data_IF_707110362027
#
_entry.id   IF_707110362027
#
_cell.length_a   1.000
_cell.length_b   1.000
_cell.length_c   1.000
_cell.angle_alpha   90.00
_cell.angle_beta   90.00
_cell.angle_gamma   90.00
#
_symmetry.space_group_name_H-M   'P 1'
#
loop_
_entity.id
_entity.type
_entity.pdbx_description
1 polymer ?
#
# COMPACT_ATOMS: atom_id res chain seq x y z
N UNK A 1 -2.62 4.12 25.86
CA UNK A 1 -2.73 3.31 24.48
C UNK A 1 -1.67 3.86 24.10
N UNK A 2 -0.89 3.65 23.64
CA UNK A 2 0.03 4.67 22.51
C UNK A 2 -0.60 5.00 20.88
N UNK A 3 -0.63 6.37 20.72
CA UNK A 3 -1.49 6.90 19.66
C UNK A 3 -1.19 5.96 18.36
N UNK A 4 -2.16 5.74 17.21
CA UNK A 4 -1.65 5.34 15.72
C UNK A 4 -0.29 6.56 15.17
N UNK A 5 0.62 5.86 14.93
CA UNK A 5 1.30 6.61 14.06
C UNK A 5 0.67 7.39 12.84
N UNK A 6 0.79 8.33 13.45
CA UNK A 6 0.31 9.64 12.17
C UNK A 6 1.00 10.26 11.45
N UNK A 7 1.39 10.96 9.93
CA UNK A 7 2.19 11.91 9.57
C UNK A 7 2.10 13.40 10.56
N UNK A 8 2.83 14.03 10.24
CA UNK A 8 2.80 14.97 11.33
C UNK A 8 3.17 15.42 12.47
N UNK A 9 3.58 14.00 13.16
CA UNK A 9 4.29 13.62 14.27
C UNK A 9 5.55 13.82 13.97
N UNK A 10 6.17 14.14 13.22
CA UNK A 10 7.79 14.72 12.94
C UNK A 10 8.29 15.28 11.87
N UNK A 11 9.40 15.61 11.60
CA UNK A 11 9.33 16.57 10.29
C UNK A 11 9.23 15.66 9.01
N UNK A 12 8.16 15.85 8.02
CA UNK A 12 8.35 15.39 6.64
C UNK A 12 9.38 15.31 5.82
N UNK A 13 9.84 14.43 5.14
CA UNK A 13 10.53 14.60 4.42
C UNK A 13 10.13 13.75 2.85
N UNK A 14 10.33 14.62 1.88
CA UNK A 14 10.05 14.44 0.57
C UNK A 14 11.40 13.41 0.11
N UNK A 15 10.57 11.99 0.06
CA UNK A 15 11.19 10.48 -0.55
C UNK A 15 11.35 10.82 -1.65
N UNK A 16 9.98 11.07 -2.50
CA UNK A 16 9.83 11.15 -4.05
C UNK A 16 8.79 12.22 -4.45
N UNK A 17 9.32 13.27 -5.04
CA UNK A 17 9.00 14.13 -5.73
C UNK A 17 7.67 13.54 -6.95
N UNK A 18 7.02 14.50 -6.49
CA UNK A 18 5.35 14.45 -8.06
C UNK A 18 6.77 14.21 -9.33
N UNK A 19 6.49 13.38 -10.23
CA UNK A 19 7.12 13.16 -11.63
C UNK A 19 7.27 14.06 -12.29
N UNK A 20 5.49 15.24 -12.20
CA UNK A 20 5.14 16.30 -12.90
C UNK A 20 4.07 16.94 -12.19
N UNK A 21 3.40 17.39 -12.58
CA UNK A 21 2.56 18.70 -12.30
C UNK A 21 0.97 18.06 -12.79
N UNK A 22 0.27 18.90 -11.93
CA UNK A 22 -1.41 18.58 -12.24
C UNK A 22 -1.88 16.95 -11.57
N UNK A 23 -3.18 17.16 -12.20
CA UNK A 23 -3.68 15.37 -11.65
C UNK A 23 -3.29 14.27 -12.53
N UNK A 24 -3.16 12.82 -12.35
CA UNK A 24 -2.49 11.87 -12.63
C UNK A 24 -0.72 12.22 -12.73
N UNK A 25 -0.14 12.94 -11.86
CA UNK A 25 1.22 13.18 -11.72
C UNK A 25 1.79 12.51 -10.67
N UNK A 26 1.71 11.32 -10.19
CA UNK A 26 1.95 10.67 -9.15
C UNK A 26 2.90 9.64 -8.70
N UNK A 27 3.51 10.11 -7.37
CA UNK A 27 4.53 8.98 -6.85
C UNK A 27 4.52 9.13 -5.36
N UNK A 28 3.95 7.43 -4.90
CA UNK A 28 3.32 7.21 -3.78
C UNK A 28 2.75 5.59 -3.70
N UNK A 29 1.53 5.45 -2.79
CA UNK A 29 1.13 4.03 -2.39
C UNK A 29 2.76 2.77 -2.31
N UNK A 30 3.28 3.34 -1.21
CA UNK A 30 4.48 2.23 -1.01
C UNK A 30 4.04 1.42 -0.46
N UNK A 31 4.63 -0.11 -0.43
CA UNK A 31 5.15 -0.64 0.67
C UNK A 31 6.19 -0.85 1.18
N UNK A 32 6.87 -0.31 2.47
CA UNK A 32 8.14 -0.89 2.97
C UNK A 32 8.33 -1.95 3.84
N UNK A 33 9.76 -2.61 3.48
CA UNK A 33 10.15 -3.57 4.57
C UNK A 33 11.47 -3.06 5.00
N UNK A 34 11.91 -3.42 6.73
CA UNK A 34 13.50 -3.21 6.92
C UNK A 34 13.93 -4.49 6.84
N UNK A 35 15.17 -4.61 6.38
CA UNK A 35 15.57 -5.66 6.21
C UNK A 35 16.90 -5.67 7.32
N UNK A 36 17.28 -7.39 8.10
CA UNK A 36 17.88 -7.75 9.10
C UNK A 36 19.09 -6.52 9.31
N UNK A 37 20.11 -5.86 8.03
CA UNK A 37 21.16 -5.27 8.08
C UNK A 37 20.48 -3.86 8.19
N UNK A 38 19.27 -3.48 8.78
CA UNK A 38 18.64 -1.93 8.72
C UNK A 38 18.73 -1.10 7.70
N UNK A 39 18.67 -1.95 6.42
CA UNK A 39 17.89 -1.35 4.93
C UNK A 39 16.86 -1.65 5.12
N UNK A 40 16.20 -0.09 5.01
CA UNK A 40 14.77 0.32 4.18
C UNK A 40 14.83 -0.62 2.67
N UNK A 41 14.04 -0.82 2.30
CA UNK A 41 13.08 -1.36 0.91
C UNK A 41 12.38 -1.29 0.81
N UNK A 42 11.52 -0.18 -0.27
CA UNK A 42 10.28 0.23 -0.37
C UNK A 42 9.97 0.27 -2.32
N UNK A 43 8.63 -0.20 -1.88
CA UNK A 43 8.26 -0.74 -3.27
C UNK A 43 7.20 0.88 -3.45
N UNK A 44 7.23 1.13 -4.18
CA UNK A 44 6.35 2.66 -4.76
C UNK A 44 5.89 2.68 -6.39
N UNK A 45 4.83 3.27 -6.62
CA UNK A 45 4.27 3.41 -7.70
C UNK A 45 4.31 5.00 -7.97
N UNK A 46 5.03 5.13 -9.38
CA UNK A 46 4.89 6.15 -10.33
C UNK A 46 4.34 6.37 -11.74
N UNK A 47 2.91 7.41 -11.30
CA UNK A 47 2.36 7.49 -12.45
C UNK A 47 3.02 8.89 -13.14
N UNK A 48 2.72 8.32 -14.27
CA UNK A 48 3.21 10.11 -15.43
C UNK A 48 2.44 10.51 -16.29
N UNK A 49 1.33 11.38 -15.54
CA UNK A 49 0.23 11.43 -16.17
C UNK A 49 -1.13 10.35 -16.42
N UNK A 50 -1.93 11.11 -17.56
CA UNK A 50 -2.41 9.82 -18.06
C UNK A 50 -2.26 9.06 -19.38
N UNK A 51 -1.41 9.70 -20.16
CA UNK A 51 -0.93 8.94 -21.35
C UNK A 51 0.29 8.50 -21.44
N UNK A 52 1.32 8.25 -19.67
CA UNK A 52 2.20 8.08 -19.64
C UNK A 52 2.19 6.64 -19.16
N UNK A 53 3.81 6.39 -19.20
CA UNK A 53 4.15 4.97 -18.27
C UNK A 53 4.02 4.93 -16.99
N UNK A 54 2.94 4.18 -16.57
CA UNK A 54 3.06 3.65 -15.56
C UNK A 54 3.73 3.06 -14.55
N UNK A 55 4.36 3.07 -13.54
CA UNK A 55 6.07 1.86 -13.58
C UNK A 55 5.22 1.57 -11.64
N UNK A 56 6.22 0.17 -11.23
CA UNK A 56 6.32 -0.09 -9.84
C UNK A 56 8.00 0.19 -9.93
N UNK A 57 8.17 0.73 -8.89
CA UNK A 57 9.77 1.07 -8.52
C UNK A 57 10.05 0.56 -7.29
N UNK A 58 11.30 -0.28 -7.10
CA UNK A 58 11.70 -0.85 -5.79
C UNK A 58 13.40 0.00 -5.63
N UNK A 59 13.22 0.22 -4.53
CA UNK A 59 14.07 1.04 -3.79
C UNK A 59 15.34 0.81 -2.63
N UNK A 60 16.17 0.85 -2.19
CA UNK A 60 16.26 0.67 -0.64
C UNK A 60 17.23 2.31 -0.54
N UNK A 61 17.13 2.15 1.05
CA UNK A 61 17.66 2.98 1.65
C UNK A 61 18.23 3.02 2.95
N UNK A 62 19.32 3.62 3.38
CA UNK A 62 19.76 3.35 4.74
C UNK A 62 19.20 4.03 5.82
N UNK A 63 18.15 5.25 5.56
CA UNK A 63 18.29 6.05 6.41
C UNK A 63 16.21 6.58 6.17
N UNK A 64 15.70 5.55 5.28
CA UNK A 64 14.32 5.85 4.78
C UNK A 64 13.82 7.10 4.15
N UNK A 65 14.76 7.37 4.33
CA UNK A 65 14.26 9.36 3.48
C UNK A 65 14.95 9.63 2.06
N UNK A 66 16.24 8.58 1.66
CA UNK A 66 16.80 9.13 0.12
C UNK A 66 17.08 7.37 -0.32
N UNK A 67 16.23 7.76 -1.13
CA UNK A 67 16.05 5.93 -1.59
C UNK A 67 16.54 6.27 -2.94
N UNK A 68 17.67 5.21 -3.20
CA UNK A 68 17.80 4.40 -4.51
C UNK A 68 17.54 3.24 -4.90
N UNK A 69 17.01 4.06 -6.31
CA UNK A 69 15.98 3.10 -7.30
C UNK A 69 16.98 1.23 -7.53
N UNK A 70 16.53 0.51 -7.43
CA UNK A 70 17.45 -0.84 -7.63
C UNK A 70 16.81 -1.53 -8.46
N UNK A 71 15.01 -1.62 -9.13
CA UNK A 71 14.27 -2.35 -9.51
C UNK A 71 13.15 -0.92 -10.25
N UNK A 72 12.88 -1.39 -11.57
CA UNK A 72 12.14 -0.52 -12.11
C UNK A 72 10.84 -1.78 -12.89
N UNK A 73 9.88 -1.62 -12.87
CA UNK A 73 8.72 -2.34 -13.89
C UNK A 73 8.07 -1.56 -14.34
N UNK A 74 7.79 -1.74 -15.43
CA UNK A 74 6.93 -0.65 -16.43
C UNK A 74 5.47 -1.78 -16.76
N UNK A 75 4.29 -0.73 -16.63
CA UNK A 75 2.85 -1.56 -16.85
C UNK A 75 2.96 -2.12 -18.15
N UNK A 76 3.86 -1.68 -19.75
CA UNK A 76 3.57 -1.98 -20.66
C UNK A 76 4.26 -3.76 -20.41
N UNK A 77 4.81 -4.03 -19.40
CA UNK A 77 5.56 -5.68 -19.24
C UNK A 77 4.38 -6.39 -19.59
N UNK A 78 3.66 -6.06 -18.61
CA UNK A 78 2.22 -7.05 -18.24
C UNK A 78 1.30 -6.97 -18.94
N UNK A 79 1.62 -6.15 -20.02
CA UNK A 79 -0.02 -5.55 -21.19
C UNK A 79 -1.10 -4.99 -20.17
N UNK A 80 -0.93 -4.23 -18.89
CA UNK A 80 -1.58 -3.27 -17.89
C UNK A 80 -1.91 -1.74 -18.82
N UNK A 81 -2.74 -1.54 -18.32
CA UNK A 81 -3.46 0.00 -18.42
C UNK A 81 -2.55 0.87 -17.50
N UNK A 82 -2.61 0.31 -16.88
CA UNK A 82 -2.32 0.97 -15.34
C UNK A 82 -1.43 -0.03 -14.07
N UNK A 83 -0.71 0.78 -13.45
CA UNK A 83 -0.10 0.09 -12.08
C UNK A 83 -0.86 0.75 -10.65
N UNK A 84 -0.87 0.33 -10.03
CA UNK A 84 -1.36 0.58 -8.52
C UNK A 84 -0.49 -0.12 -7.74
N UNK A 85 -0.84 0.35 -6.20
CA UNK A 85 0.21 -0.29 -4.95
C UNK A 85 0.48 -1.37 -5.34
N UNK A 86 1.96 -1.52 -5.11
CA UNK A 86 2.88 -2.66 -5.00
C UNK A 86 2.55 -3.59 -3.58
N UNK A 87 3.11 -4.47 -3.24
CA UNK A 87 3.61 -5.01 -2.25
C UNK A 87 5.01 -5.91 -2.19
N UNK A 88 5.76 -5.34 -1.40
CA UNK A 88 7.14 -6.21 -1.25
C UNK A 88 7.73 -6.71 0.25
N UNK A 89 7.60 -8.09 0.01
CA UNK A 89 8.52 -9.32 1.27
C UNK A 89 9.15 -10.14 1.02
N UNK A 90 10.21 -10.41 2.37
CA UNK A 90 11.29 -10.93 2.11
C UNK A 90 10.65 -12.30 2.49
N UNK A 91 11.05 -13.84 1.53
CA UNK A 91 10.36 -14.92 1.87
C UNK A 91 11.60 -15.33 3.18
N UNK A 92 11.12 -16.66 4.09
CA UNK A 92 11.95 -17.59 5.22
C UNK A 92 13.47 -17.23 4.52
N UNK A 93 13.37 -17.93 3.56
CA UNK A 93 14.69 -18.31 2.62
C UNK A 93 15.37 -17.58 2.20
N UNK A 94 15.01 -16.07 2.28
CA UNK A 94 15.74 -14.94 1.69
C UNK A 94 15.36 -14.68 0.79
N UNK A 95 14.69 -15.11 -0.52
CA UNK A 95 14.00 -14.55 -1.30
C UNK A 95 13.05 -13.01 -1.67
N UNK A 96 13.43 -12.52 -2.13
CA UNK A 96 12.04 -11.33 -2.17
C UNK A 96 11.09 -11.63 -2.86
N UNK A 97 10.01 -10.96 -2.94
CA UNK A 97 8.55 -11.24 -3.73
C UNK A 97 7.99 -10.11 -3.50
N UNK A 98 7.30 -9.61 -5.03
CA UNK A 98 6.78 -8.49 -5.20
C UNK A 98 5.54 -8.59 -5.99
N UNK A 99 4.65 -8.31 -5.32
CA UNK A 99 3.10 -8.34 -5.59
C UNK A 99 3.19 -7.31 -5.97
N UNK A 100 2.60 -7.03 -7.74
CA UNK A 100 2.34 -6.27 -8.82
C UNK A 100 0.70 -5.96 -9.05
N UNK A 101 0.55 -5.20 -9.03
CA UNK A 101 -1.31 -4.33 -8.83
C UNK A 101 -1.53 -4.13 -10.43
N UNK A 102 -2.05 -4.25 -11.46
CA UNK A 102 -2.20 -4.02 -12.86
C UNK A 102 -3.74 -3.77 -13.51
N UNK A 103 -4.22 -3.33 -14.19
CA UNK A 103 -5.65 -2.84 -14.73
C UNK A 103 -5.76 -3.20 -16.21
N UNK A 104 -6.47 -3.87 -16.20
CA UNK A 104 -6.86 -4.50 -17.78
C UNK A 104 -7.40 -3.62 -18.36
N UNK A 105 -6.98 -3.01 -19.86
CA UNK A 105 -7.06 -2.45 -21.20
C UNK A 105 -8.52 -2.21 -21.10
N UNK A 106 -8.98 -0.78 -20.76
CA UNK A 106 -10.46 -1.07 -21.64
C UNK A 106 -11.49 -1.16 -20.76
N UNK A 107 -11.27 -1.70 -18.84
CA UNK A 107 -12.12 -2.41 -18.14
C UNK A 107 -11.93 -1.13 -17.07
N UNK A 108 -12.28 -2.10 -15.93
CA UNK A 108 -12.43 -1.67 -14.78
C UNK A 108 -11.79 -2.79 -13.96
N UNK A 109 -11.65 -4.11 -14.50
CA UNK A 109 -11.04 -5.13 -13.80
C UNK A 109 -9.48 -4.70 -13.41
N UNK A 110 -9.13 -5.14 -12.04
CA UNK A 110 -7.57 -5.54 -12.12
C UNK A 110 -7.34 -6.69 -11.00
N UNK A 111 -5.77 -7.01 -11.71
CA UNK A 111 -5.67 -8.14 -10.93
C UNK A 111 -4.39 -7.99 -10.46
N UNK A 112 -3.40 -8.75 -9.70
CA UNK A 112 -2.52 -8.71 -8.90
C UNK A 112 -1.77 -10.43 -9.36
N UNK A 113 -0.43 -10.04 -10.04
CA UNK A 113 0.71 -10.77 -9.71
C UNK A 113 1.68 -10.79 -8.69
N UNK A 114 2.33 -12.07 -8.79
CA UNK A 114 3.68 -12.01 -7.63
C UNK A 114 4.74 -12.49 -8.58
N UNK A 115 6.25 -11.10 -8.59
CA UNK A 115 7.37 -11.76 -9.07
C UNK A 115 8.06 -12.29 -7.68
N UNK A 116 9.22 -12.86 -8.24
CA UNK A 116 9.85 -13.80 -7.07
C UNK A 116 11.56 -13.82 -7.61
N UNK A 117 12.27 -12.97 -6.32
CA UNK A 117 13.77 -12.99 -7.12
C UNK A 117 14.76 -13.63 -5.93
N UNK A 118 16.02 -14.04 -6.11
CA UNK A 118 16.89 -14.01 -5.35
C UNK A 118 17.80 -12.57 -4.54
N UNK A 119 17.55 -11.91 -5.21
CA UNK A 119 17.90 -10.09 -5.27
C UNK A 119 16.80 -9.36 -5.56
N UNK A 120 16.88 -8.16 -5.07
CA UNK A 120 16.00 -6.92 -5.40
C UNK A 120 16.25 -6.30 -7.05
N UNK A 121 17.05 -6.61 -7.50
CA UNK A 121 17.34 -5.95 -9.09
C UNK A 121 17.14 -7.25 -9.81
N UNK A 122 17.20 -8.38 -9.61
CA UNK A 122 16.07 -9.49 -10.05
C UNK A 122 14.88 -9.29 -10.72
N UNK A 123 13.95 -8.68 -9.44
CA UNK A 123 12.85 -8.67 -9.57
C UNK A 123 12.38 -7.57 -10.78
N UNK A 124 13.43 -7.25 -11.51
CA UNK A 124 12.83 -6.12 -12.72
C UNK A 124 12.67 -6.88 -14.34
N UNK A 125 13.41 -8.45 -14.13
CA UNK A 125 13.28 -9.45 -14.69
C UNK A 125 12.74 -10.64 -14.14
N UNK A 126 12.25 -10.99 -13.28
CA UNK A 126 11.58 -12.20 -12.90
C UNK A 126 10.27 -12.89 -13.74
N UNK A 127 9.81 -13.99 -13.56
CA UNK A 127 8.71 -14.37 -14.05
C UNK A 127 7.14 -13.70 -13.47
N UNK A 128 6.15 -13.28 -13.51
CA UNK A 128 4.76 -12.81 -13.37
C UNK A 128 3.93 -14.22 -13.10
N UNK A 129 4.08 -14.24 -11.90
CA UNK A 129 2.73 -15.05 -11.92
C UNK A 129 1.19 -14.84 -11.23
N UNK A 130 0.17 -14.98 -11.28
CA UNK A 130 -0.95 -15.26 -10.79
C UNK A 130 -1.19 -15.42 -8.96
N UNK A 131 -1.31 -14.21 -8.46
CA UNK A 131 -1.34 -14.43 -7.44
C UNK A 131 -3.23 -14.07 -6.96
N UNK A 132 -3.89 -13.03 -7.19
CA UNK A 132 -5.12 -12.85 -6.81
C UNK A 132 -5.72 -12.14 -8.50
N UNK A 133 -6.11 -13.18 -9.19
CA UNK A 133 -6.40 -12.70 -10.23
C UNK A 133 -7.85 -11.76 -10.52
N UNK A 134 -8.47 -11.33 -9.52
CA UNK A 134 -10.22 -11.04 -9.54
C UNK A 134 -11.09 -12.28 -10.23
N UNK A 135 -12.21 -11.82 -10.65
CA UNK A 135 -13.40 -12.80 -11.26
C UNK A 135 -14.10 -11.33 -11.94
N UNK A 136 -14.76 -12.25 -13.06
CA UNK A 136 -16.02 -10.86 -13.75
C UNK A 136 -16.90 -10.38 -12.43
N UNK A 137 -16.87 -10.39 -11.48
CA UNK A 137 -17.92 -9.57 -10.05
C UNK A 137 -16.82 -8.59 -9.33
N UNK A 138 -15.39 -9.02 -9.00
CA UNK A 138 -14.77 -8.45 -8.29
C UNK A 138 -13.32 -8.40 -8.84
N UNK A 139 -13.06 -7.03 -9.30
CA UNK A 139 -11.64 -6.59 -9.61
C UNK A 139 -10.82 -6.11 -8.16
N UNK A 140 -9.20 -6.79 -8.10
CA UNK A 140 -8.53 -6.75 -6.40
C UNK A 140 -7.43 -6.10 -7.05
N UNK A 141 -7.06 -5.13 -5.73
CA UNK A 141 -5.77 -4.20 -5.84
C UNK A 141 -5.48 -3.88 -4.61
N UNK A 142 -3.95 -2.86 -4.77
CA UNK A 142 -3.80 -2.44 -3.47
C UNK A 142 -3.23 -3.37 -2.16
N UNK A 143 -2.70 -4.74 -2.82
CA UNK A 143 -2.36 -5.23 -1.63
C UNK A 143 -1.41 -4.96 -0.76
N UNK A 144 -1.67 -5.52 0.61
CA UNK A 144 -0.96 -5.48 1.84
C UNK A 144 -0.64 -6.79 2.09
N UNK A 145 0.48 -7.42 1.60
CA UNK A 145 1.01 -8.73 2.19
C UNK A 145 2.19 -8.42 2.88
N UNK A 146 2.22 -9.90 4.06
CA UNK A 146 2.87 -9.58 5.68
C UNK A 146 3.21 -11.43 5.33
N UNK A 147 4.62 -11.69 6.06
CA UNK A 147 4.69 -13.33 6.29
C UNK A 147 4.82 -12.27 8.25
N UNK A 148 3.77 -13.23 8.65
CA UNK A 148 3.92 -13.09 10.27
C UNK A 148 3.84 -14.38 11.06
N UNK A 149 4.44 -14.88 11.67
CA UNK A 149 4.46 -16.42 12.54
C UNK A 149 4.81 -17.01 11.29
N UNK A 150 5.42 -17.27 10.33
CA UNK A 150 5.71 -18.44 9.51
C UNK A 150 4.60 -18.46 8.33
N UNK A 151 3.18 -17.45 8.73
CA UNK A 151 2.25 -17.99 7.69
C UNK A 151 1.84 -16.58 6.83
N UNK A 152 1.62 -16.31 5.76
CA UNK A 152 1.61 -15.52 4.89
C UNK A 152 -0.28 -14.73 4.75
N UNK A 153 0.08 -13.54 5.11
CA UNK A 153 -1.03 -12.67 4.95
C UNK A 153 -1.51 -11.48 4.12
N UNK A 154 -2.42 -11.65 3.58
CA UNK A 154 -2.46 -10.24 2.21
C UNK A 154 -4.32 -9.89 3.05
N UNK A 155 -4.21 -8.24 2.97
CA UNK A 155 -5.42 -7.72 2.32
C UNK A 155 -5.59 -6.92 1.25
N UNK A 156 -6.75 -7.03 0.71
CA UNK A 156 -6.66 -6.65 -0.98
C UNK A 156 -7.86 -6.05 -0.65
N UNK A 157 -7.69 -4.76 -1.17
CA UNK A 157 -9.06 -3.64 -1.79
C UNK A 157 -9.56 -4.46 -2.93
N UNK A 158 -10.81 -4.64 -2.57
CA UNK A 158 -12.17 -4.91 -3.36
C UNK A 158 -12.78 -3.58 -4.26
N UNK A 159 -12.96 -4.03 -5.73
CA UNK A 159 -14.16 -3.31 -6.20
C UNK A 159 -15.21 -3.87 -6.87
N UNK A 160 -16.59 -4.18 -6.56
CA UNK A 160 -17.25 -4.78 -7.15
C UNK A 160 -17.59 -4.69 -8.48
N UNK A 161 -17.89 -5.46 -9.49
CA UNK A 161 -18.19 -5.01 -11.32
C UNK A 161 -19.50 -5.34 -11.12
N UNK A 162 -20.41 -5.40 -10.09
CA UNK A 162 -21.52 -5.31 -10.12
C UNK A 162 -22.70 -4.43 -11.00
N UNK A 163 -22.45 -3.60 -10.75
CA UNK A 163 -23.31 -2.07 -11.12
C UNK A 163 -22.12 -1.56 -11.88
N UNK A 164 -22.53 -1.03 -13.37
CA UNK A 164 -21.53 0.00 -14.35
C UNK A 164 -22.09 1.01 -13.48
N UNK A 165 -20.42 2.58 -13.95
CA UNK A 165 -20.40 3.34 -13.27
C UNK A 165 -19.96 3.01 -11.73
N UNK A 166 -20.34 2.21 -11.15
CA UNK A 166 -20.15 2.48 -9.71
C UNK A 166 -18.79 1.17 -9.46
N UNK A 167 -17.71 0.92 -10.13
CA UNK A 167 -16.63 -0.05 -9.54
C UNK A 167 -15.72 0.66 -8.66
N UNK A 168 -16.10 1.93 -8.44
CA UNK A 168 -15.20 2.38 -7.41
C UNK A 168 -15.24 2.58 -5.80
N UNK A 169 -16.63 1.21 -5.56
CA UNK A 169 -16.75 1.04 -4.25
C UNK A 169 -15.35 0.44 -3.83
N UNK A 170 -15.52 0.36 -2.74
CA UNK A 170 -14.11 -0.41 -2.04
C UNK A 170 -14.49 -1.07 -0.87
N UNK A 171 -13.84 -2.26 -0.91
CA UNK A 171 -13.64 -2.77 0.66
C UNK A 171 -12.73 -3.32 0.79
N UNK A 172 -12.14 -4.50 1.82
CA UNK A 172 -11.39 -4.70 1.79
C UNK A 172 -11.50 -6.50 2.58
N UNK A 173 -10.96 -7.25 1.69
CA UNK A 173 -10.88 -8.60 1.83
C UNK A 173 -9.53 -9.48 2.45
N UNK A 174 -9.40 -10.45 3.06
CA UNK A 174 -8.57 -10.93 3.88
C UNK A 174 -8.17 -12.56 3.15
N UNK A 175 -6.97 -12.54 2.94
CA UNK A 175 -6.55 -14.14 2.92
C UNK A 175 -5.13 -14.75 3.63
N UNK A 176 -5.14 -15.95 3.51
CA UNK A 176 -3.90 -16.77 3.86
C UNK A 176 -2.99 -17.57 3.35
N UNK A 177 -2.01 -17.78 3.43
CA UNK A 177 -1.34 -19.09 2.91
C UNK A 177 0.04 -19.64 3.53
N UNK A 178 0.02 -20.59 3.18
CA UNK A 178 1.37 -21.70 3.58
C UNK A 178 2.93 -20.79 2.88
N UNK A 179 2.95 -20.48 1.70
CA UNK A 179 3.42 -20.66 0.77
C UNK A 179 3.28 -18.84 0.15
N UNK A 180 2.83 -18.36 0.50
CA UNK A 180 2.38 -17.20 -0.10
C UNK A 180 2.59 -16.80 -1.90
N UNK A 181 1.84 -17.77 -2.03
CA UNK A 181 1.39 -18.71 -3.59
C UNK A 181 0.03 -19.00 -4.10
N UNK A 182 -0.25 -19.79 -2.89
CA UNK A 182 -1.98 -20.15 -3.31
C UNK A 182 -2.19 -19.91 -1.95
N UNK A 183 -3.98 -19.20 -1.92
CA UNK A 183 -4.19 -18.22 -0.53
C UNK A 183 -5.51 -18.98 -0.87
N UNK A 184 -5.66 -19.33 0.27
CA UNK A 184 -6.75 -19.29 1.29
C UNK A 184 -7.54 -17.67 1.42
N UNK A 185 -8.96 -17.86 0.69
CA UNK A 185 -9.48 -15.76 0.58
C UNK A 185 -10.89 -16.25 1.86
N UNK A 186 -10.95 -15.55 2.60
CA UNK A 186 -11.58 -15.25 3.93
C UNK A 186 -12.61 -14.35 3.32
N UNK A 187 -12.73 -13.80 2.60
CA UNK A 187 -13.62 -12.72 2.59
C UNK A 187 -13.37 -11.05 2.89
N UNK A 188 -14.45 -10.25 2.87
CA UNK A 188 -14.23 -8.76 3.08
C UNK A 188 -14.43 -8.64 4.58
N UNK A 189 -13.20 -7.50 4.99
CA UNK A 189 -12.73 -8.02 6.40
C UNK A 189 -13.24 -6.29 7.00
N UNK A 190 -12.80 -5.47 5.97
CA UNK A 190 -13.65 -3.90 6.36
C UNK A 190 -14.40 -3.50 5.21
N UNK A 191 -15.74 -3.13 5.42
CA UNK A 191 -16.37 -2.26 4.06
C UNK A 191 -16.57 -0.65 4.15
N UNK A 192 -17.03 -0.12 3.62
CA UNK A 192 -17.77 1.04 3.69
C UNK A 192 -18.91 1.02 4.80
N UNK A 193 -19.12 2.43 4.98
CA UNK A 193 -20.33 2.97 6.30
C UNK A 193 -20.99 3.73 5.75
N UNK A 194 -22.42 3.50 4.99
CA UNK A 194 -23.56 4.22 4.73
C UNK A 194 -24.07 4.94 4.78
N UNK A 195 -23.71 6.71 4.64
CA UNK A 195 -24.19 7.66 4.89
C UNK A 195 -22.94 8.18 6.52
N UNK A 196 -21.98 7.77 5.98
CA UNK A 196 -20.45 8.59 6.72
C UNK A 196 -20.00 9.56 5.64
N UNK A 197 -18.23 9.25 6.21
CA UNK A 197 -17.58 10.39 5.28
C UNK A 197 -16.54 8.77 4.48
N UNK A 198 -17.05 7.84 4.48
CA UNK A 198 -16.36 6.49 4.08
C UNK A 198 -17.52 5.53 3.24
N UNK A 199 -18.30 6.49 3.13
CA UNK A 199 -19.58 5.46 2.78
C UNK A 199 -19.23 5.02 1.49
N UNK A 200 -18.43 5.84 0.22
CA UNK A 200 -17.71 4.84 -0.58
C UNK A 200 -17.22 3.89 -1.07
N UNK A 201 -16.33 3.79 -0.01
CA UNK A 201 -15.21 3.02 0.06
C UNK A 201 -14.85 3.24 1.82
N UNK A 202 -13.38 1.87 1.94
CA UNK A 202 -12.91 1.63 2.87
C UNK A 202 -11.61 0.51 2.34
N UNK A 203 -10.17 1.28 2.11
CA UNK A 203 -9.11 0.65 1.64
C UNK A 203 -8.15 0.10 2.43
N UNK A 204 -7.56 -0.29 3.38
CA UNK A 204 -6.53 -1.08 4.25
C UNK A 204 -5.60 -0.60 3.67
N UNK A 205 -4.93 0.45 4.52
CA UNK A 205 -3.45 0.66 4.15
C UNK A 205 -2.06 0.31 4.90
N UNK A 206 -2.29 -0.04 5.69
CA UNK A 206 -1.89 -0.28 6.87
C UNK A 206 -2.31 -1.51 8.02
N UNK A 207 -1.73 -2.19 8.38
CA UNK A 207 -2.39 -3.32 9.21
C UNK A 207 -0.63 -3.61 10.38
N UNK A 208 -1.14 -3.13 12.00
CA UNK A 208 -0.10 -3.46 12.77
C UNK A 208 -0.23 -4.46 13.37
N UNK A 209 0.94 -5.32 14.20
CA UNK A 209 1.05 -6.22 14.07
C UNK A 209 0.07 -6.29 16.15
N UNK A 210 -0.44 -5.32 16.40
CA UNK A 210 -1.00 -5.21 17.53
C UNK A 210 -2.30 -5.21 17.08
N UNK A 211 -2.82 -5.39 15.83
CA UNK A 211 -4.44 -5.11 15.10
C UNK A 211 -4.52 -3.78 14.56
N UNK A 212 -4.10 -2.86 15.24
CA UNK A 212 -4.60 -1.49 14.44
C UNK A 212 -3.91 -1.48 13.24
N UNK A 213 -4.86 -0.61 12.76
CA UNK A 213 -5.09 -0.29 10.65
C UNK A 213 -4.98 0.59 10.61
N UNK A 214 -4.50 1.59 9.58
CA UNK A 214 -5.05 2.42 8.98
C UNK A 214 -5.37 1.92 7.68
N UNK A 215 -6.96 3.03 7.19
CA UNK A 215 -7.38 2.78 5.91
C UNK A 215 -7.61 3.89 5.06
N UNK A 216 -7.47 3.93 4.09
CA UNK A 216 -8.10 4.87 3.11
C UNK A 216 -9.75 4.49 2.62
N UNK A 217 -10.61 5.90 2.63
CA UNK A 217 -11.77 6.31 2.82
C UNK A 217 -12.03 6.96 2.06
N UNK A 218 -13.52 7.47 1.61
CA UNK A 218 -13.68 8.52 1.02
C UNK A 218 -15.77 8.50 0.61
N UNK A 219 -16.56 9.70 0.49
CA UNK A 219 -18.15 9.68 0.80
C UNK A 219 -18.99 9.24 -0.81
N UNK A 220 -18.20 9.49 -1.78
CA UNK A 220 -19.14 9.63 -2.85
C UNK A 220 -17.46 9.17 -4.04
N UNK A 221 -18.04 9.30 -5.53
CA UNK A 221 -17.40 9.38 -6.44
C UNK A 221 -16.63 10.61 -6.89
N UNK A 222 -17.57 11.39 -6.78
CA UNK A 222 -16.45 13.02 -6.87
C UNK A 222 -14.93 12.69 -5.93
N UNK A 223 -15.28 12.02 -4.84
CA UNK A 223 -14.00 12.08 -3.95
C UNK A 223 -13.04 11.21 -4.36
N UNK A 224 -12.97 10.69 -5.68
CA UNK A 224 -11.90 9.88 -6.39
C UNK A 224 -10.40 10.38 -6.58
N UNK A 225 -9.13 10.10 -6.03
CA UNK A 225 -8.19 10.44 -5.85
C UNK A 225 -8.22 11.51 -4.06
N UNK A 226 -9.63 11.97 -3.89
CA UNK A 226 -9.28 12.58 -2.89
C UNK A 226 -9.58 11.70 -1.40
N UNK A 227 -9.66 10.76 -1.39
CA UNK A 227 -9.43 9.97 -0.35
C UNK A 227 -8.64 10.47 0.93
N UNK A 228 -8.86 10.22 1.99
CA UNK A 228 -8.41 10.22 3.73
C UNK A 228 -8.44 9.38 4.54
N UNK A 229 -7.07 9.40 5.14
CA UNK A 229 -6.81 7.95 5.87
C UNK A 229 -7.72 8.17 7.26
N UNK A 230 -8.38 7.43 7.56
CA UNK A 230 -9.20 6.92 8.55
C UNK A 230 -8.71 5.47 9.53
N UNK A 231 -8.76 5.53 10.87
CA UNK A 231 -8.21 4.39 11.95
C UNK A 231 -9.14 2.87 11.92
N UNK A 232 -8.80 1.58 11.69
CA UNK A 232 -9.39 0.34 12.51
C UNK A 232 -8.83 0.02 13.44
N UNK A 233 -9.71 -0.86 13.83
CA UNK A 233 -9.17 -1.92 15.10
C UNK A 233 -9.52 -3.10 14.67
N UNK A 234 -8.80 -4.65 14.73
CA UNK A 234 -8.74 -6.09 14.93
C UNK A 234 -10.20 -6.16 15.64
N UNK A 235 -10.98 -6.54 15.26
CA UNK A 235 -12.11 -6.88 16.30
C UNK A 235 -12.19 -8.81 16.61
N UNK A 236 -12.74 -9.37 17.62
CA UNK A 236 -12.50 -10.49 18.11
C UNK A 236 -12.95 -11.72 17.26
N UNK A 237 -13.70 -11.40 15.95
CA UNK A 237 -13.81 -12.38 14.93
C UNK A 237 -12.76 -12.08 14.17
N UNK A 238 -11.71 -13.57 13.86
CA UNK A 238 -10.34 -13.62 12.86
C UNK A 238 -9.95 -12.80 11.53
N UNK A 239 -9.34 -11.75 11.25
CA UNK A 239 -9.31 -10.98 10.26
C UNK A 239 -10.47 -10.01 10.46
N UNK A 240 -11.21 -9.71 11.03
CA UNK A 240 -12.07 -8.83 10.64
C UNK A 240 -11.93 -6.81 11.46
N UNK A 241 -12.13 -6.11 11.14
CA UNK A 241 -11.79 -4.45 11.40
C UNK A 241 -12.98 -3.85 11.60
N UNK A 242 -13.02 -2.98 12.62
CA UNK A 242 -14.24 -2.12 12.43
C UNK A 242 -13.59 -0.71 12.45
N UNK A 243 -14.46 0.19 12.19
CA UNK A 243 -13.69 1.76 12.26
C UNK A 243 -13.64 2.33 13.58
N UNK A 244 -12.70 3.34 13.82
CA UNK A 244 -12.60 3.51 15.28
C UNK A 244 -13.34 4.90 15.21
N UNK A 245 -13.17 5.64 14.31
CA UNK A 245 -13.37 7.29 13.95
C UNK A 245 -14.42 7.90 13.21
N UNK A 246 -15.05 8.54 13.63
CA UNK A 246 -16.23 9.41 13.33
C UNK A 246 -16.18 9.79 11.92
N UNK A 247 -14.63 10.78 11.57
CA UNK A 247 -14.58 11.41 10.62
C UNK A 247 -12.57 10.88 9.98
N UNK A 248 -12.08 11.42 9.19
CA UNK A 248 -11.05 10.75 8.69
C UNK A 248 -9.51 11.68 9.65
N UNK A 249 -8.93 10.73 9.99
CA UNK A 249 -7.80 11.34 11.06
C UNK A 249 -6.60 12.50 10.45
N UNK A 250 -6.32 12.62 9.00
CA UNK A 250 -5.32 13.16 8.12
C UNK A 250 -5.12 13.04 6.63
N UNK A 251 -5.19 13.90 5.86
CA UNK A 251 -5.59 14.31 4.62
C UNK A 251 -4.20 13.85 3.72
N UNK A 252 -4.12 12.20 3.95
CA UNK A 252 -3.38 11.70 3.18
C UNK A 252 -3.72 10.25 2.60
N UNK A 253 -2.83 9.68 1.64
CA UNK A 253 -3.68 8.50 0.90
C UNK A 253 -2.08 7.51 1.32
N UNK A 254 -2.78 6.05 1.21
CA UNK A 254 -1.80 4.74 1.09
C UNK A 254 -0.99 4.99 2.37
N UNK A 255 -1.15 5.28 3.51
CA UNK A 255 -0.07 5.64 4.76
C UNK A 255 -0.12 4.08 5.25
N UNK A 256 1.79 3.92 4.64
CA UNK A 256 2.39 2.73 4.71
C UNK A 256 2.97 3.04 6.60
N UNK A 257 2.90 1.79 7.58
CA UNK A 257 3.76 1.82 8.64
C UNK A 257 4.30 1.36 8.93
N UNK A 258 5.58 1.09 9.34
CA UNK A 258 6.62 -0.03 9.45
C UNK A 258 7.09 0.53 11.07
N UNK A 259 6.20 -0.77 11.72
CA UNK A 259 7.13 -0.63 13.30
C UNK A 259 8.42 -1.05 13.48
N UNK A 260 9.54 -0.30 14.15
CA UNK A 260 10.94 -0.43 14.28
C UNK A 260 11.28 -1.43 15.40
N UNK A 261 12.19 -1.90 15.23
CA UNK A 261 12.66 -3.01 16.64
C UNK A 261 13.08 -2.26 17.54
N UNK A 262 13.68 -1.25 17.30
CA UNK A 262 14.25 -0.10 19.14
C UNK A 262 13.04 0.45 19.54
N UNK A 263 11.49 0.18 18.76
CA UNK A 263 10.70 0.97 18.98
C UNK A 263 10.29 2.14 18.16
N UNK A 264 9.18 2.76 18.16
CA UNK A 264 8.65 4.07 17.40
C UNK A 264 8.76 3.09 15.76
N UNK A 265 8.31 4.07 14.67
CA UNK A 265 7.90 3.80 13.48
C UNK A 265 8.17 4.72 12.20
N UNK A 266 8.44 3.95 11.18
CA UNK A 266 8.81 4.96 10.21
C UNK A 266 7.36 4.43 9.34
N UNK A 267 7.07 5.71 8.96
CA UNK A 267 5.77 5.87 8.25
C UNK A 267 6.06 6.35 6.92
N UNK A 268 5.50 6.24 5.44
CA UNK A 268 5.39 6.32 4.06
C UNK A 268 4.10 7.32 3.92
N UNK A 269 3.96 8.11 3.12
CA UNK A 269 2.38 8.14 3.13
C UNK A 269 2.70 9.29 1.14
N UNK A 270 1.06 8.85 0.43
CA UNK A 270 0.92 9.78 -0.52
C UNK A 270 0.17 10.92 -0.08
N UNK A 271 1.28 12.11 -0.43
CA UNK A 271 0.50 13.77 0.33
C UNK A 271 0.39 14.60 -0.79
N UNK A 272 -1.18 15.08 -1.09
CA UNK A 272 -1.45 15.35 -1.98
C UNK A 272 -0.81 17.13 -2.37
N UNK A 273 -0.75 17.29 -3.85
CA UNK A 273 0.35 18.98 -3.72
C UNK A 273 -1.39 20.08 -4.23
N UNK A 274 -1.25 21.18 -3.64
CA UNK A 274 -2.55 21.91 -4.31
C UNK A 274 -3.05 22.28 -5.97
N UNK A 275 -1.84 21.49 -6.63
CA UNK A 275 -1.97 21.44 -8.09
C UNK A 275 -2.57 20.07 -8.23
N UNK A 276 -2.84 19.22 -7.57
CA UNK A 276 -3.23 17.57 -7.80
C UNK A 276 -2.71 16.79 -8.15
N UNK A 277 -1.16 17.47 -8.15
CA UNK A 277 -0.17 16.05 -8.33
C UNK A 277 0.59 15.32 -6.51
N UNK A 278 1.00 14.21 -6.81
CA UNK A 278 1.22 13.64 -5.41
C UNK A 278 2.66 13.22 -5.50
N UNK A 279 3.22 13.30 -4.46
CA UNK A 279 4.39 12.91 -3.48
C UNK A 279 4.44 11.83 -2.93
N UNK A 280 5.66 11.04 -3.01
CA UNK A 280 6.06 10.36 -1.23
C UNK A 280 6.68 11.32 -0.59
N UNK A 281 5.98 10.76 0.78
CA UNK A 281 6.92 11.55 1.75
C UNK A 281 7.30 11.00 2.95
N UNK A 282 7.74 10.43 4.32
CA UNK A 282 8.53 9.64 5.13
C UNK A 282 8.53 10.93 6.17
N UNK A 283 7.92 10.31 7.56
CA UNK A 283 8.30 10.46 8.45
C UNK A 283 9.26 9.89 9.65
N UNK A 284 9.68 10.08 10.55
CA UNK A 284 10.74 9.13 11.51
C UNK A 284 9.12 9.19 13.08
N UNK A 285 8.52 8.20 13.51
CA UNK A 285 7.95 8.71 14.84
C UNK A 285 8.56 7.52 15.64
N UNK A 286 8.87 8.06 16.64
CA UNK A 286 9.73 7.31 17.67
C UNK A 286 9.73 7.36 19.09
N UNK A 287 9.73 6.89 19.75
CA UNK A 287 10.28 7.20 21.43
C UNK A 287 11.66 8.10 20.88
N UNK A 288 11.02 9.93 21.39
CA UNK A 288 12.03 10.58 21.33
C UNK A 288 13.16 10.60 21.60
N UNK A 289 14.32 10.37 20.62
CA UNK A 289 15.62 9.78 20.33
C UNK A 289 15.84 10.28 21.58
N UNK A 290 16.87 9.09 22.34
CA UNK A 290 17.25 9.14 23.48
C UNK A 290 19.04 10.10 22.55
N UNK A 291 19.09 10.91 23.17
CA UNK A 291 20.54 11.78 23.08
C UNK A 291 21.49 10.72 22.53
N UNK A 292 22.36 11.06 21.12
CA UNK A 292 23.34 10.28 20.99
C UNK A 292 24.13 10.96 21.58
N UNK A 293 24.88 10.19 22.66
CA UNK A 293 25.90 10.75 23.17
C UNK A 293 26.99 11.13 22.01
N UNK A 294 27.55 11.79 21.79
CA UNK A 294 28.39 11.99 20.97
C UNK A 294 29.97 11.24 21.30
N UNK A 295 30.83 10.57 20.76
CA UNK A 295 32.04 10.18 21.70
C UNK A 295 32.95 11.35 21.87
#
# INVERSE_FOLDING_TARGET
MNSFPLPGSGPAVVAVPAPGQGPGWWAGASSAFLDADGTYVVAYRVRNGHDGIDQTVVATSPDGERLTTVATLDQSRFGAQWMERPSIARTGDGRWRLWVCMGTPETKHWWIDVLEAGDLPGLATAEARPAFPGDDRTAVKDPIVRLVDGRWHAWICCHPLDVEGAEDRMSSAWATSEDGLAWDWHGTVLAARPGTWDARGARLTSVLPDGRAAYDGRASAEENWFERTGLAERTGQAGSFAQVDDGPVVDVRYLDVLPLPGGGYRIWYEARLPDESHELRTELIGPAATERQAP
#
